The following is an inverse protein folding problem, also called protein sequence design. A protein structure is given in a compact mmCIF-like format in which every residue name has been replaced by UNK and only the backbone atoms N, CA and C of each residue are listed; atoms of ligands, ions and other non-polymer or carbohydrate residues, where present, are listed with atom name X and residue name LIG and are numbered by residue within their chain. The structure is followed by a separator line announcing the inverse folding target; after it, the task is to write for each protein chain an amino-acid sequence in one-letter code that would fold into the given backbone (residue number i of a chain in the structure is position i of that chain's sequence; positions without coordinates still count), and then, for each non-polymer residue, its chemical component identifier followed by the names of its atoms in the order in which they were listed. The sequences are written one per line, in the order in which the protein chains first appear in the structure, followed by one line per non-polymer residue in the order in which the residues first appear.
data_IF_565609359520
#
_entry.id   IF_565609359520
#
_cell.length_a   1.000
_cell.length_b   1.000
_cell.length_c   1.000
_cell.angle_alpha   90.00
_cell.angle_beta   90.00
_cell.angle_gamma   90.00
#
_symmetry.space_group_name_H-M   'P 1'
#
loop_
_entity.id
_entity.type
_entity.pdbx_description
1 polymer ?
#
# COMPACT_ATOMS: atom_id res chain seq x y z
N UNK A 1 -2.96 -4.66 -17.25
CA UNK A 1 -2.41 -5.06 -15.81
C UNK A 1 -3.28 -6.13 -15.44
N UNK A 2 -2.91 -7.03 -14.67
CA UNK A 2 -3.68 -8.28 -14.26
C UNK A 2 -3.20 -8.66 -12.87
N UNK A 3 -3.39 -7.43 -11.98
CA UNK A 3 -3.18 -7.44 -10.51
C UNK A 3 -4.37 -8.20 -9.47
N UNK A 4 -5.47 -8.11 -9.90
CA UNK A 4 -6.33 -8.69 -9.31
C UNK A 4 -6.55 -10.05 -8.93
N UNK A 5 -6.46 -10.83 -10.04
CA UNK A 5 -6.07 -11.71 -10.54
C UNK A 5 -4.56 -12.66 -9.64
N UNK A 6 -3.47 -11.90 -9.51
CA UNK A 6 -2.54 -12.11 -9.15
C UNK A 6 -2.79 -12.02 -7.68
N UNK A 7 -3.04 -10.82 -6.96
CA UNK A 7 -3.30 -10.42 -5.73
C UNK A 7 -4.03 -11.80 -5.17
N UNK A 8 -5.55 -12.33 -5.60
CA UNK A 8 -6.26 -13.36 -5.06
C UNK A 8 -5.62 -14.84 -5.08
N UNK A 9 -4.18 -14.96 -6.00
CA UNK A 9 -3.40 -15.73 -5.90
C UNK A 9 -2.41 -16.11 -5.65
N UNK A 10 -2.22 -15.19 -4.16
CA UNK A 10 -0.96 -14.33 -3.41
C UNK A 10 0.31 -14.34 -4.07
N UNK A 11 0.42 -13.70 -5.45
CA UNK A 11 1.17 -13.71 -6.65
C UNK A 11 1.34 -11.88 -6.45
N UNK A 12 2.52 -11.93 -5.36
CA UNK A 12 3.27 -10.32 -4.89
C UNK A 12 4.16 -10.12 -5.42
N UNK A 13 4.75 -11.00 -7.12
CA UNK A 13 6.43 -10.07 -8.21
C UNK A 13 5.90 -8.63 -8.23
N UNK A 14 6.82 -8.10 -8.13
CA UNK A 14 6.63 -6.93 -8.29
C UNK A 14 6.46 -6.42 -9.52
N UNK A 15 5.31 -5.41 -10.37
CA UNK A 15 5.49 -4.67 -10.92
C UNK A 15 6.10 -3.39 -11.05
N UNK A 16 5.35 -3.13 -9.69
CA UNK A 16 5.98 -1.80 -9.24
C UNK A 16 6.16 -1.90 -7.70
N UNK A 17 6.60 -1.84 -7.08
CA UNK A 17 7.35 -1.59 -5.20
C UNK A 17 6.59 -1.10 -4.30
N UNK A 18 6.09 -1.76 -3.32
CA UNK A 18 4.85 -0.75 -1.73
C UNK A 18 6.31 0.18 -1.68
N UNK A 19 7.76 0.29 -1.48
CA UNK A 19 8.66 1.14 -1.43
C UNK A 19 8.40 2.48 -1.96
N UNK A 20 8.25 2.11 -3.61
CA UNK A 20 8.27 2.87 -4.38
C UNK A 20 6.90 4.06 -4.45
N UNK A 21 5.85 2.74 -4.12
CA UNK A 21 4.54 3.70 -3.98
C UNK A 21 4.43 4.61 -2.95
N UNK A 22 5.34 3.70 -1.27
CA UNK A 22 5.15 4.58 -0.23
C UNK A 22 6.18 6.23 -0.45
N UNK A 23 7.46 6.32 -1.28
CA UNK A 23 8.33 7.50 -1.33
C UNK A 23 7.22 8.00 -2.32
N UNK A 24 6.49 8.29 -3.57
CA UNK A 24 5.64 8.55 -4.08
C UNK A 24 4.48 9.01 -3.28
N UNK A 25 3.90 8.37 -2.74
CA UNK A 25 2.69 9.20 -1.77
C UNK A 25 3.10 10.06 -0.69
N UNK A 26 4.47 9.86 -0.24
CA UNK A 26 5.02 10.69 0.69
C UNK A 26 5.13 12.20 0.10
N UNK A 27 6.15 12.18 -1.31
CA UNK A 27 5.86 13.30 -1.83
C UNK A 27 4.28 13.95 -2.49
N UNK A 28 3.35 13.71 -2.56
CA UNK A 28 1.57 13.46 -2.84
C UNK A 28 1.80 14.07 -1.51
N UNK A 29 1.83 13.66 -0.22
CA UNK A 29 1.18 14.33 1.27
C UNK A 29 1.91 15.69 1.36
N UNK A 30 3.05 16.00 0.95
CA UNK A 30 4.05 16.98 1.35
C UNK A 30 3.58 18.15 0.11
N UNK A 31 3.70 17.84 -0.94
CA UNK A 31 2.78 18.64 -1.99
C UNK A 31 0.94 19.30 -1.83
N UNK A 32 0.34 18.54 -1.10
CA UNK A 32 -0.92 18.71 0.00
C UNK A 32 -0.69 19.55 0.59
N UNK A 33 -0.31 19.37 1.18
CA UNK A 33 0.14 20.07 2.77
C UNK A 33 0.40 21.95 2.48
N UNK A 34 1.19 21.75 1.59
CA UNK A 34 1.77 23.39 0.53
C UNK A 34 0.78 23.70 -0.05
N UNK A 35 0.11 23.01 -0.58
CA UNK A 35 -1.27 23.18 -1.07
C UNK A 35 -2.15 23.54 -0.34
N UNK A 36 -2.38 23.59 1.20
CA UNK A 36 -3.54 23.30 1.85
C UNK A 36 -4.80 22.33 1.49
N UNK A 37 -4.71 21.16 1.23
CA UNK A 37 -5.44 20.54 0.12
C UNK A 37 -5.80 19.10 0.83
N UNK A 38 -6.95 18.92 1.01
CA UNK A 38 -7.20 17.64 1.80
C UNK A 38 -6.87 16.21 1.64
N UNK A 39 -6.19 14.87 1.63
CA UNK A 39 -6.04 14.02 0.56
C UNK A 39 -6.21 13.09 1.23
N UNK A 40 -7.29 12.61 2.24
CA UNK A 40 -7.51 11.80 3.19
C UNK A 40 -7.64 10.01 2.59
N UNK A 41 -7.85 10.25 1.43
CA UNK A 41 -8.00 8.87 0.74
C UNK A 41 -6.24 8.18 0.89
N UNK A 42 -5.46 9.26 -0.01
CA UNK A 42 -4.10 9.13 -0.30
C UNK A 42 -3.33 8.92 1.33
N UNK A 43 -3.41 9.60 2.25
CA UNK A 43 -2.99 9.26 3.72
C UNK A 43 -3.46 8.39 4.35
N UNK A 44 -4.34 7.42 4.42
CA UNK A 44 -4.86 6.09 4.48
C UNK A 44 -4.20 5.22 3.92
N UNK A 45 -4.34 5.33 2.35
CA UNK A 45 -3.30 4.47 1.38
C UNK A 45 -2.10 4.18 1.50
N UNK A 46 -1.39 5.56 2.08
CA UNK A 46 0.11 5.55 2.85
C UNK A 46 -0.34 4.56 3.95
N UNK A 47 -0.93 5.09 4.94
CA UNK A 47 -1.05 4.10 5.87
C UNK A 47 -1.35 2.57 6.12
N UNK A 48 -2.00 2.16 4.65
CA UNK A 48 -2.07 0.57 4.71
C UNK A 48 -0.77 0.12 4.27
N UNK A 49 -0.39 1.04 3.38
CA UNK A 49 0.94 0.36 2.48
C UNK A 49 2.29 0.02 3.71
N UNK A 50 2.00 0.95 4.58
CA UNK A 50 3.15 0.89 6.05
C UNK A 50 2.96 -0.37 6.87
N UNK A 51 1.75 -1.23 6.76
CA UNK A 51 1.88 -2.08 7.12
C UNK A 51 2.04 -3.35 6.60
N UNK A 52 2.48 -3.29 5.02
CA UNK A 52 3.46 -4.30 4.35
C UNK A 52 5.10 -3.82 4.61
N UNK A 53 4.88 -2.88 4.38
CA UNK A 53 7.03 -2.09 5.00
C UNK A 53 7.27 -2.48 6.10
N UNK A 54 6.13 -2.79 7.37
CA UNK A 54 6.73 -3.02 8.94
C UNK A 54 6.81 -4.57 9.01
N UNK A 55 6.42 -5.10 7.99
CA UNK A 55 6.61 -6.93 7.89
C UNK A 55 7.80 -6.93 6.84
N UNK A 56 8.82 -6.05 6.60
CA UNK A 56 9.93 -6.26 5.45
C UNK A 56 9.29 -6.64 4.58
N UNK A 57 8.34 -6.14 3.56
CA UNK A 57 7.61 -6.64 2.50
C UNK A 57 7.20 -5.32 1.41
N UNK A 58 8.26 -4.48 1.71
CA UNK A 58 9.02 -3.45 0.62
C UNK A 58 9.33 -3.55 -0.72
N UNK A 59 9.47 -4.77 -1.15
CA UNK A 59 9.63 -5.41 -2.30
C UNK A 59 8.72 -5.98 -2.76
N UNK A 60 7.44 -6.17 -2.08
CA UNK A 60 6.22 -6.74 -3.31
C UNK A 60 6.04 -5.67 -3.74
N UNK A 61 4.68 -6.18 -4.74
CA UNK A 61 4.23 -5.50 -5.76
C UNK A 61 3.07 -4.37 -5.30
N UNK A 62 2.62 -3.86 -5.21
CA UNK A 62 1.57 -2.92 -4.91
C UNK A 62 0.06 -3.53 -4.59
N UNK A 63 -0.23 -4.78 -5.73
CA UNK A 63 -1.25 -5.42 -5.20
C UNK A 63 -1.44 -6.36 -4.04
N UNK A 64 -0.22 -6.34 -2.94
CA UNK A 64 -0.35 -6.69 -1.97
C UNK A 64 -0.90 -5.65 -1.31
N UNK A 65 -1.36 -4.95 -1.18
CA UNK A 65 -2.06 -3.99 -0.56
C UNK A 65 -3.66 -4.29 0.04
N UNK A 66 -3.80 -5.64 -0.92
CA UNK A 66 -4.94 -6.55 -0.62
C UNK A 66 -4.70 -7.62 1.25
N UNK A 67 -3.68 -7.86 0.83
CA UNK A 67 -3.11 -8.60 2.12
C UNK A 67 -2.55 -7.62 3.43
N UNK A 68 -2.83 -6.47 2.81
CA UNK A 68 -2.49 -5.45 4.05
C UNK A 68 -3.82 -4.93 4.69
N UNK A 69 -4.97 -4.92 3.81
CA UNK A 69 -6.19 -4.86 4.53
C UNK A 69 -6.67 -6.27 5.23
N UNK A 70 -6.52 -7.34 5.15
CA UNK A 70 -6.66 -8.17 5.32
C UNK A 70 -6.33 -8.77 6.98
N UNK A 71 -4.91 -8.09 6.71
CA UNK A 71 -3.89 -8.30 8.20
C UNK A 71 -4.84 -6.94 9.17
N UNK A 72 -5.69 -6.23 8.62
CA UNK A 72 -6.08 -5.09 9.47
C UNK A 72 -7.94 -5.79 9.69
N UNK A 73 -8.67 -6.47 9.18
CA UNK A 73 -10.01 -6.88 8.92
C UNK A 73 -10.13 -7.69 10.51
N UNK A 74 -11.59 -7.86 11.11
CA UNK A 74 -11.21 -9.04 11.91
C UNK A 74 -11.31 -10.77 11.84
N UNK A 75 -10.16 -10.78 10.68
CA UNK A 75 -9.99 -12.42 10.29
C UNK A 75 -9.04 -12.91 10.60
N UNK A 76 -7.88 -11.84 11.26
CA UNK A 76 -6.42 -12.58 11.34
C UNK A 76 -5.76 -12.94 12.84
N UNK A 77 -6.22 -13.26 13.73
CA UNK A 77 -5.67 -13.44 15.15
C UNK A 77 -5.71 -14.97 15.35
N UNK A 78 -5.20 -15.83 14.23
CA UNK A 78 -5.40 -17.28 14.45
C UNK A 78 -3.86 -17.28 14.22
#
# INVERSE_FOLDING_TARGET
TNLGPRAVNGDYAPGFMVDLMQKDLRLVLEAAEELQTPLPGSALVQQVFRVLQARGRGGDGTQAIVDALSLLGPGNQS
#
